data_IF_889877040825
#
_entry.id   IF_889877040825
#
_cell.length_a   1.000
_cell.length_b   1.000
_cell.length_c   1.000
_cell.angle_alpha   90.00
_cell.angle_beta   90.00
_cell.angle_gamma   90.00
#
_symmetry.space_group_name_H-M   'P 1'
#
loop_
_entity.id
_entity.type
_entity.pdbx_description
1 polymer ?
#
# COMPACT_ATOMS: atom_id res chain seq x y z
N UNK A 1 -22.65 58.03 20.49
CA UNK A 1 -23.76 57.13 19.87
C UNK A 1 -23.21 56.66 18.56
N UNK A 2 -22.41 56.35 18.34
CA UNK A 2 -21.92 55.13 16.86
C UNK A 2 -21.97 53.80 17.09
N UNK A 3 -22.62 52.73 17.14
CA UNK A 3 -22.73 51.44 16.82
C UNK A 3 -21.17 51.37 15.50
N UNK A 4 -20.18 50.24 16.28
CA UNK A 4 -19.43 49.62 14.90
C UNK A 4 -19.71 47.95 15.03
N UNK A 5 -20.34 47.50 14.64
CA UNK A 5 -20.30 46.15 13.88
C UNK A 5 -19.69 45.55 14.13
N UNK A 6 -19.66 44.11 14.39
CA UNK A 6 -18.73 43.09 14.49
C UNK A 6 -18.98 42.02 13.12
N UNK A 7 -18.03 42.38 12.15
CA UNK A 7 -17.80 40.80 11.06
C UNK A 7 -17.10 39.92 11.79
N UNK A 8 -17.94 38.72 12.56
CA UNK A 8 -17.26 37.39 12.42
C UNK A 8 -17.05 37.01 10.85
N UNK A 9 -15.98 36.76 10.22
CA UNK A 9 -15.67 35.87 8.96
C UNK A 9 -16.08 34.84 9.30
N UNK A 10 -16.85 33.77 9.40
CA UNK A 10 -17.15 32.58 9.12
C UNK A 10 -16.73 31.77 7.52
N UNK A 11 -15.28 30.69 8.41
CA UNK A 11 -14.15 30.20 7.64
C UNK A 11 -15.15 29.28 7.02
N UNK A 12 -15.73 29.01 5.89
CA UNK A 12 -16.08 27.94 4.90
C UNK A 12 -14.86 26.65 4.90
N UNK A 13 -15.18 26.17 6.05
CA UNK A 13 -14.74 24.73 5.29
C UNK A 13 -15.40 24.03 4.05
N UNK A 14 -14.35 24.20 3.22
CA UNK A 14 -14.25 23.01 2.21
C UNK A 14 -14.26 21.42 2.09
N UNK A 15 -15.69 20.92 3.26
CA UNK A 15 -15.86 19.72 2.61
C UNK A 15 -15.52 19.26 1.61
N UNK A 16 -14.12 18.14 1.45
CA UNK A 16 -14.44 17.29 0.09
C UNK A 16 -15.51 16.00 0.09
N UNK A 17 -16.39 16.36 -0.86
CA UNK A 17 -17.73 15.88 -1.24
C UNK A 17 -17.24 14.54 -1.14
N UNK A 18 -17.65 13.52 -0.47
CA UNK A 18 -17.18 11.92 -0.26
C UNK A 18 -18.31 11.71 -1.17
N UNK A 19 -18.09 11.18 -2.51
CA UNK A 19 -19.28 10.28 -3.28
C UNK A 19 -20.21 9.18 -2.32
N UNK A 20 -21.21 9.90 -2.31
CA UNK A 20 -22.28 8.93 -1.52
C UNK A 20 -22.12 7.52 -1.85
N UNK A 21 -21.46 6.60 -1.19
CA UNK A 21 -21.81 5.43 -1.55
C UNK A 21 -23.24 4.64 -1.96
N UNK A 22 -23.38 3.85 -3.02
CA UNK A 22 -24.75 3.39 -2.79
C UNK A 22 -25.51 3.11 -1.19
N UNK A 23 -26.55 2.87 -1.02
CA UNK A 23 -26.86 2.19 0.38
C UNK A 23 -26.71 0.86 -0.11
N UNK A 24 -27.08 0.50 -1.20
CA UNK A 24 -27.17 -1.04 -1.22
C UNK A 24 -25.65 -1.43 -1.37
N UNK A 25 -24.50 -1.21 -1.87
CA UNK A 25 -23.15 -1.06 -1.61
C UNK A 25 -22.56 -1.53 -0.31
N UNK A 26 -23.05 0.19 0.60
CA UNK A 26 -22.67 -0.16 1.99
C UNK A 26 -23.67 -1.28 2.59
N UNK A 27 -24.97 -1.95 2.51
CA UNK A 27 -25.08 -2.34 3.26
C UNK A 27 -24.42 -3.98 2.68
N UNK A 28 -24.16 -4.43 1.53
CA UNK A 28 -23.55 -5.19 1.11
C UNK A 28 -21.91 -6.02 1.72
N UNK A 29 -21.36 -4.59 2.15
CA UNK A 29 -20.15 -4.47 2.78
C UNK A 29 -20.34 -5.03 4.21
N UNK A 30 -21.26 -4.01 5.03
CA UNK A 30 -21.44 -4.50 6.43
C UNK A 30 -22.10 -6.04 6.61
N UNK A 31 -22.60 -6.32 5.58
CA UNK A 31 -22.29 -8.14 5.55
C UNK A 31 -21.48 -8.81 5.84
N UNK A 32 -21.44 -8.09 4.84
CA UNK A 32 -19.62 -8.99 4.42
C UNK A 32 -18.63 -8.81 5.60
N UNK A 33 -18.50 -7.57 5.97
CA UNK A 33 -17.65 -7.65 7.18
C UNK A 33 -18.23 -8.19 8.47
N UNK A 34 -19.54 -8.41 8.80
CA UNK A 34 -20.14 -9.01 9.56
C UNK A 34 -19.84 -10.30 9.10
N UNK A 35 -19.91 -10.93 7.79
CA UNK A 35 -19.86 -12.42 8.09
C UNK A 35 -18.70 -12.78 8.25
N UNK A 36 -17.52 -11.99 7.53
CA UNK A 36 -16.06 -12.15 7.62
C UNK A 36 -15.33 -12.00 9.18
N UNK A 37 -16.07 -11.77 10.10
CA UNK A 37 -14.95 -11.52 11.24
C UNK A 37 -14.80 -12.33 12.22
N UNK A 38 -15.28 -13.14 12.41
CA UNK A 38 -14.59 -13.99 12.98
C UNK A 38 -13.67 -14.61 12.53
N UNK A 39 -13.34 -14.79 11.04
CA UNK A 39 -11.61 -14.94 10.37
C UNK A 39 -10.91 -14.16 10.57
N UNK A 40 -11.18 -13.09 10.63
CA UNK A 40 -10.02 -11.60 10.30
C UNK A 40 -9.85 -11.68 12.02
N UNK A 41 -10.70 -12.16 13.15
CA UNK A 41 -10.30 -12.11 14.60
C UNK A 41 -9.75 -13.30 14.64
N UNK A 42 -9.88 -14.58 13.94
CA UNK A 42 -8.98 -15.97 14.10
C UNK A 42 -7.13 -15.15 13.69
N UNK A 43 -7.23 -14.56 12.50
CA UNK A 43 -5.78 -14.34 12.52
C UNK A 43 -5.12 -12.92 13.10
N UNK A 44 -5.77 -12.43 14.43
CA UNK A 44 -5.42 -11.68 15.09
C UNK A 44 -4.73 -12.16 16.35
N UNK A 45 -5.95 -13.68 16.58
CA UNK A 45 -5.51 -14.19 17.27
C UNK A 45 -4.37 -15.25 17.27
N UNK A 46 -4.09 -15.51 15.61
CA UNK A 46 -3.23 -16.71 15.92
C UNK A 46 -1.61 -16.01 15.97
N UNK A 47 -1.65 -14.91 15.27
CA UNK A 47 -0.68 -13.98 15.42
C UNK A 47 0.01 -13.77 16.69
N UNK A 48 -0.76 -13.22 17.38
CA UNK A 48 -0.43 -13.30 19.07
C UNK A 48 -0.32 -14.26 19.21
N UNK A 49 -0.63 -15.57 19.27
CA UNK A 49 -0.41 -16.82 19.76
C UNK A 49 0.99 -17.00 19.35
N UNK A 50 1.41 -17.17 17.99
CA UNK A 50 2.80 -17.53 17.41
C UNK A 50 3.72 -16.06 17.89
N UNK A 51 3.48 -15.16 18.03
CA UNK A 51 4.66 -14.05 18.75
C UNK A 51 4.79 -14.65 19.85
N UNK A 52 3.86 -14.50 20.94
CA UNK A 52 4.21 -15.07 22.22
C UNK A 52 5.11 -16.68 22.77
N UNK A 53 4.67 -17.44 21.18
CA UNK A 53 5.79 -18.42 21.36
C UNK A 53 7.27 -18.04 20.76
N UNK A 54 7.61 -17.55 20.06
CA UNK A 54 8.48 -17.43 19.75
C UNK A 54 9.58 -16.28 20.96
N UNK A 55 8.68 -15.21 21.41
CA UNK A 55 8.95 -14.84 22.67
C UNK A 55 9.58 -15.77 23.55
N UNK A 56 8.36 -16.40 24.00
CA UNK A 56 9.02 -17.45 24.61
C UNK A 56 10.33 -18.58 24.61
N UNK A 57 10.49 -18.74 23.44
CA UNK A 57 11.46 -19.80 22.64
C UNK A 57 12.94 -19.12 22.79
N UNK A 58 12.88 -17.47 22.71
CA UNK A 58 14.01 -16.56 22.86
C UNK A 58 14.38 -16.11 24.22
N UNK A 59 13.68 -16.39 25.28
CA UNK A 59 13.48 -16.28 26.51
C UNK A 59 14.25 -17.50 27.07
N UNK A 60 14.36 -18.90 26.25
CA UNK A 60 15.16 -20.17 26.76
C UNK A 60 15.99 -20.68 26.07
N UNK A 61 16.25 -19.36 25.14
CA UNK A 61 17.87 -19.32 24.29
C UNK A 61 18.96 -18.72 25.20
N UNK A 62 18.34 -17.94 25.94
CA UNK A 62 19.67 -17.53 27.60
C UNK A 62 20.56 -15.80 26.70
N UNK A 63 20.38 -15.66 25.46
CA UNK A 63 21.18 -14.66 25.23
C UNK A 63 20.57 -13.57 24.95
N UNK A 64 19.35 -13.12 25.13
CA UNK A 64 19.25 -11.43 25.02
C UNK A 64 18.66 -11.42 26.18
N UNK A 65 18.33 -10.32 27.02
CA UNK A 65 17.97 -9.61 27.86
C UNK A 65 16.70 -8.89 27.76
N UNK A 66 16.20 -8.77 26.50
CA UNK A 66 14.95 -8.25 26.07
C UNK A 66 13.52 -8.92 26.78
N UNK A 67 12.74 -8.05 27.81
CA UNK A 67 11.94 -8.94 28.37
C UNK A 67 11.04 -8.41 27.39
N UNK A 68 10.41 -9.20 26.22
CA UNK A 68 9.36 -8.79 25.16
C UNK A 68 7.60 -8.84 26.34
N UNK A 69 7.58 -7.38 26.32
CA UNK A 69 6.25 -7.13 27.17
C UNK A 69 5.38 -7.45 26.01
N UNK A 70 5.04 -8.78 25.34
CA UNK A 70 4.10 -8.39 24.35
C UNK A 70 2.98 -8.17 25.50
N UNK A 71 2.02 -7.03 25.56
CA UNK A 71 0.83 -6.98 25.93
C UNK A 71 -0.19 -7.79 24.91
N UNK A 72 -1.41 -8.37 25.63
CA UNK A 72 -2.43 -9.14 24.63
C UNK A 72 -2.45 -7.99 23.75
N UNK A 73 -3.17 -8.56 22.52
CA UNK A 73 -3.95 -7.83 21.51
C UNK A 73 -4.22 -6.53 22.10
N UNK A 74 -4.01 -5.16 22.05
CA UNK A 74 -4.44 -4.15 22.83
C UNK A 74 -6.21 -4.13 22.98
N UNK A 75 -6.43 -4.93 21.59
CA UNK A 75 -8.26 -4.63 21.36
C UNK A 75 -8.06 -6.12 21.34
N UNK A 76 -9.39 -6.73 21.93
CA UNK A 76 -9.86 -8.27 22.05
C UNK A 76 -10.94 -7.93 20.74
N UNK A 77 -11.01 -7.15 20.31
CA UNK A 77 -11.96 -7.16 18.76
C UNK A 77 -11.64 -6.47 18.18
N UNK A 78 -11.67 -6.73 16.39
CA UNK A 78 -10.78 -6.06 15.41
C UNK A 78 -11.25 -4.89 15.11
N UNK A 79 -10.29 -3.77 15.30
CA UNK A 79 -10.51 -2.08 15.55
C UNK A 79 -10.95 -1.77 13.93
N UNK A 80 -10.46 -2.43 13.27
CA UNK A 80 -10.54 -1.74 11.39
C UNK A 80 -11.67 -3.12 11.10
N UNK A 81 -12.16 -2.40 9.65
CA UNK A 81 -12.91 -3.06 8.70
C UNK A 81 -11.87 -3.62 7.99
N UNK A 82 -10.98 -3.96 8.53
CA UNK A 82 -10.15 -5.06 7.85
C UNK A 82 -10.60 -6.48 7.24
N UNK A 83 -12.19 -6.68 7.57
CA UNK A 83 -13.25 -7.57 7.03
C UNK A 83 -13.60 -7.51 5.68
N UNK A 84 -13.66 -6.65 5.01
CA UNK A 84 -13.77 -6.18 3.54
C UNK A 84 -12.72 -6.91 2.21
N UNK A 85 -13.31 -6.92 1.74
CA UNK A 85 -12.08 -6.74 0.20
C UNK A 85 -11.68 -5.76 -0.21
N UNK A 86 -10.27 -5.51 0.18
CA UNK A 86 -9.24 -4.92 -0.31
C UNK A 86 -9.36 -4.25 -1.66
N UNK A 87 -9.72 -3.09 -1.64
CA UNK A 87 -10.03 -2.18 -3.03
C UNK A 87 -9.11 -2.11 -4.01
N UNK A 88 -9.22 -2.80 -5.41
CA UNK A 88 -7.72 -2.52 -6.30
C UNK A 88 -7.43 -1.03 -6.20
N UNK A 89 -6.42 -0.48 -6.16
CA UNK A 89 -5.64 0.31 -6.84
C UNK A 89 -4.57 0.33 -7.54
N UNK A 90 -3.62 1.38 -8.44
CA UNK A 90 -2.80 1.32 -9.17
C UNK A 90 -1.47 0.24 -8.41
N UNK A 91 -0.79 -0.44 -9.52
CA UNK A 91 0.38 -0.88 -8.91
C UNK A 91 1.60 0.30 -9.18
N UNK A 92 1.08 1.31 -10.33
CA UNK A 92 2.28 2.24 -10.00
C UNK A 92 3.17 2.28 -11.01
N UNK A 93 3.87 3.38 -11.26
CA UNK A 93 5.00 3.31 -12.44
C UNK A 93 6.31 2.93 -12.49
N UNK A 94 6.11 2.58 -10.85
CA UNK A 94 7.41 1.62 -10.56
C UNK A 94 7.90 -0.18 -10.47
N UNK A 95 6.40 -0.40 -11.21
CA UNK A 95 6.38 -1.78 -10.98
C UNK A 95 7.15 -2.72 -12.37
N UNK A 96 7.78 -3.93 -12.20
CA UNK A 96 8.28 -3.95 -12.87
C UNK A 96 8.80 -5.80 -12.65
N UNK A 97 7.71 -6.56 -13.08
CA UNK A 97 7.58 -8.17 -12.79
C UNK A 97 8.63 -9.01 -12.99
N UNK A 98 10.33 -8.29 -13.68
CA UNK A 98 11.19 -9.16 -13.28
C UNK A 98 11.91 -9.25 -12.59
N UNK A 99 11.75 -8.42 -11.14
CA UNK A 99 12.77 -7.80 -9.97
C UNK A 99 11.88 -8.59 -9.05
N UNK A 100 10.76 -9.26 -9.19
CA UNK A 100 9.82 -9.67 -7.95
C UNK A 100 10.40 -10.94 -7.33
N UNK A 101 11.18 -11.44 -6.56
CA UNK A 101 11.73 -12.84 -6.32
C UNK A 101 10.84 -13.36 -5.08
N UNK A 102 11.01 -14.90 -5.44
CA UNK A 102 10.43 -15.85 -3.88
C UNK A 102 11.45 -15.65 -3.29
N UNK A 103 11.16 -14.75 -2.32
CA UNK A 103 11.65 -14.74 -0.65
C UNK A 103 11.56 -14.22 0.43
N UNK A 104 11.68 -14.35 1.68
CA UNK A 104 11.00 -14.01 2.64
C UNK A 104 11.82 -12.87 3.32
N UNK A 105 12.80 -12.06 3.01
CA UNK A 105 13.43 -11.06 3.02
C UNK A 105 13.71 -10.46 1.68
N UNK A 106 13.30 -9.55 1.66
CA UNK A 106 13.44 -8.56 0.36
C UNK A 106 14.43 -7.20 0.90
N UNK A 107 15.04 -7.32 2.04
CA UNK A 107 16.07 -5.77 2.96
C UNK A 107 17.27 -5.85 1.83
N UNK A 108 17.75 -6.78 1.72
CA UNK A 108 18.86 -6.98 0.78
C UNK A 108 20.13 -6.26 1.59
N UNK A 109 20.69 -4.81 0.98
CA UNK A 109 21.25 -3.80 1.26
C UNK A 109 21.34 -2.81 2.08
N UNK A 110 19.57 -2.62 1.94
CA UNK A 110 18.89 -0.90 2.14
C UNK A 110 18.86 -1.31 3.39
N UNK A 111 19.66 0.71 4.48
CA UNK A 111 19.50 0.78 5.42
C UNK A 111 17.80 1.42 6.03
N UNK A 112 17.56 1.30 6.67
CA UNK A 112 16.33 1.50 7.18
C UNK A 112 15.71 1.18 8.70
N UNK A 113 15.01 1.19 9.61
CA UNK A 113 14.31 0.72 10.54
C UNK A 113 13.56 -0.56 9.81
N UNK A 114 14.07 -1.30 10.81
CA UNK A 114 13.73 -2.98 10.12
C UNK A 114 12.00 -3.21 10.70
N UNK A 115 11.22 -3.75 9.76
CA UNK A 115 10.18 -3.92 9.42
C UNK A 115 9.97 -5.35 8.90
N UNK A 116 9.03 -5.78 9.87
CA UNK A 116 8.20 -7.39 9.78
C UNK A 116 7.24 -7.38 9.67
N UNK A 117 6.59 -7.69 8.20
CA UNK A 117 5.22 -7.67 7.95
C UNK A 117 4.52 -8.81 8.28
N UNK A 118 3.44 -9.11 9.06
CA UNK A 118 3.02 -10.14 9.31
C UNK A 118 1.68 -10.14 8.41
N UNK A 119 1.25 -10.72 7.14
CA UNK A 119 0.06 -10.09 6.57
C UNK A 119 -0.84 -11.02 6.51
N UNK A 120 -2.10 -11.52 6.69
CA UNK A 120 -3.44 -12.34 6.65
C UNK A 120 -3.70 -12.00 5.21
N UNK A 121 -4.10 -13.63 4.69
CA UNK A 121 -4.69 -13.22 3.56
C UNK A 121 -6.37 -14.33 3.60
N UNK A 122 -7.66 -13.95 3.63
CA UNK A 122 -8.88 -14.55 4.00
C UNK A 122 -9.27 -13.89 2.56
N UNK A 123 -9.83 -15.37 2.29
CA UNK A 123 -11.00 -15.03 0.92
C UNK A 123 -12.43 -14.65 1.31
N UNK A 124 -12.78 -13.82 0.75
CA UNK A 124 -14.01 -12.88 0.70
C UNK A 124 -15.37 -13.73 0.60
N UNK A 125 -15.17 -14.58 -0.56
CA UNK A 125 -16.31 -15.66 -0.70
C UNK A 125 -16.55 -16.49 0.36
N UNK A 126 -15.57 -17.19 1.07
CA UNK A 126 -15.83 -17.95 1.90
C UNK A 126 -15.53 -17.69 3.33
N UNK A 127 -14.71 -16.68 3.96
CA UNK A 127 -14.75 -16.05 5.10
C UNK A 127 -13.47 -16.59 5.94
N UNK A 128 -12.81 -17.63 4.55
CA UNK A 128 -11.81 -18.85 5.54
C UNK A 128 -10.37 -18.40 5.32
N UNK A 129 -9.45 -18.63 5.61
CA UNK A 129 -8.05 -18.62 5.61
C UNK A 129 -7.67 -18.90 4.02
N UNK A 130 -7.06 -17.77 3.40
CA UNK A 130 -6.30 -18.44 2.00
C UNK A 130 -5.18 -18.59 2.05
N UNK A 131 -5.35 -20.25 1.86
CA UNK A 131 -3.71 -20.57 1.62
C UNK A 131 -3.10 -20.95 0.05
N UNK A 132 -2.08 -20.35 0.00
CA UNK A 132 -0.79 -20.75 -0.93
C UNK A 132 -1.54 -19.53 -1.72
N UNK A 133 -1.87 -18.34 -1.70
CA UNK A 133 -1.67 -17.04 -2.33
C UNK A 133 -0.76 -16.30 -2.24
N UNK A 134 0.09 -16.25 -3.39
CA UNK A 134 1.49 -15.66 -3.58
C UNK A 134 1.48 -14.06 -3.25
N UNK A 135 1.79 -13.59 -2.24
CA UNK A 135 1.68 -12.31 -2.42
C UNK A 135 3.44 -11.42 -2.89
N UNK A 136 3.09 -10.21 -3.81
CA UNK A 136 4.23 -9.90 -4.00
C UNK A 136 4.26 -8.51 -3.60
N UNK A 137 5.32 -8.12 -2.66
CA UNK A 137 5.43 -6.67 -2.46
C UNK A 137 6.44 -5.59 -2.88
N UNK A 138 6.67 -4.39 -3.21
CA UNK A 138 7.44 -3.38 -3.70
C UNK A 138 7.49 -2.30 -2.49
N UNK A 139 8.53 -1.63 -2.45
CA UNK A 139 8.63 0.09 -2.05
C UNK A 139 9.70 0.57 -2.26
N UNK A 140 9.66 1.69 -1.97
CA UNK A 140 11.32 2.60 -2.31
C UNK A 140 11.86 2.53 -1.01
N UNK A 141 13.30 2.55 -1.29
CA UNK A 141 14.33 2.57 -0.19
C UNK A 141 13.73 3.83 1.12
N UNK A 142 14.53 4.27 2.07
CA UNK A 142 14.08 5.06 3.08
C UNK A 142 14.57 6.81 2.39
N UNK A 143 15.19 6.86 1.22
CA UNK A 143 15.23 7.97 0.67
C UNK A 143 14.18 8.42 -0.80
N UNK A 144 13.34 7.29 -1.15
CA UNK A 144 11.99 7.51 -2.28
C UNK A 144 12.48 6.87 -3.44
N UNK A 145 14.00 6.30 -3.56
CA UNK A 145 13.80 5.53 -4.72
C UNK A 145 14.02 3.93 -5.28
N UNK A 146 13.61 3.59 -6.12
CA UNK A 146 13.11 2.59 -5.93
C UNK A 146 14.43 1.64 -6.92
N UNK A 147 14.27 0.15 -6.39
CA UNK A 147 15.46 -0.80 -7.39
C UNK A 147 14.75 -0.86 -8.58
N UNK A 148 15.57 -1.41 -9.28
CA UNK A 148 14.81 -1.42 -10.93
C UNK A 148 15.13 0.14 -11.53
N UNK A 149 14.93 1.57 -10.85
CA UNK A 149 14.35 2.51 -11.45
C UNK A 149 15.60 3.74 -10.49
N UNK A 150 16.75 3.35 -10.25
CA UNK A 150 17.90 3.65 -9.48
C UNK A 150 18.47 4.92 -10.33
N UNK A 151 18.29 5.33 -11.61
CA UNK A 151 18.72 6.01 -12.43
C UNK A 151 17.22 7.07 -12.79
N UNK A 152 16.38 6.88 -11.77
CA UNK A 152 14.59 7.73 -11.85
C UNK A 152 14.74 8.56 -10.52
N UNK A 153 15.27 10.28 -10.52
CA UNK A 153 15.13 10.49 -9.63
C UNK A 153 13.57 10.64 -8.77
N UNK A 154 13.53 10.40 -8.02
CA UNK A 154 12.30 10.16 -6.77
C UNK A 154 11.27 11.70 -6.70
N UNK A 155 12.53 12.82 -6.75
CA UNK A 155 11.48 14.18 -6.93
C UNK A 155 11.66 14.61 -8.30
N UNK A 156 11.19 13.72 -9.11
CA UNK A 156 10.68 14.37 -10.51
C UNK A 156 9.40 13.87 -10.36
N UNK A 157 8.41 14.88 -11.02
CA UNK A 157 6.75 14.26 -10.83
C UNK A 157 7.18 13.52 -12.02
N UNK A 158 6.11 12.55 -12.27
CA UNK A 158 6.54 11.04 -13.06
C UNK A 158 5.53 11.60 -14.74
N UNK A 159 4.77 12.71 -14.58
CA UNK A 159 4.64 13.03 -15.78
C UNK A 159 5.72 14.17 -16.67
N UNK A 160 6.47 14.82 -15.85
CA UNK A 160 7.80 15.50 -15.95
C UNK A 160 8.50 14.55 -16.64
N UNK A 161 9.10 13.53 -15.89
CA UNK A 161 9.89 12.31 -16.33
C UNK A 161 9.00 11.58 -17.49
N UNK A 162 8.26 11.67 -18.22
CA UNK A 162 7.58 10.52 -18.93
C UNK A 162 7.80 11.72 -20.04
N UNK A 163 7.59 13.22 -20.13
CA UNK A 163 8.06 13.99 -21.22
C UNK A 163 9.80 14.16 -21.16
N UNK A 164 10.49 13.92 -20.34
CA UNK A 164 12.06 13.92 -20.71
C UNK A 164 12.45 13.00 -21.66
N UNK A 165 11.95 11.63 -21.57
CA UNK A 165 12.09 10.32 -22.14
C UNK A 165 11.49 10.37 -23.30
N UNK A 166 10.50 11.61 -24.01
CA UNK A 166 9.67 10.89 -24.97
C UNK A 166 8.69 9.67 -24.98
N UNK A 167 7.79 10.04 -24.00
CA UNK A 167 6.64 8.76 -23.82
C UNK A 167 5.69 9.41 -23.68
N UNK A 168 4.86 8.80 -24.79
CA UNK A 168 3.95 9.40 -24.78
C UNK A 168 2.19 8.23 -24.45
N UNK A 169 2.68 7.17 -24.30
CA UNK A 169 1.93 5.90 -24.31
C UNK A 169 2.15 5.03 -23.45
N UNK A 170 2.38 5.56 -22.30
CA UNK A 170 2.88 4.59 -20.78
C UNK A 170 1.72 3.91 -20.34
N UNK A 171 1.63 2.76 -20.40
CA UNK A 171 1.09 1.79 -20.06
C UNK A 171 2.10 0.94 -19.10
N UNK A 172 1.25 0.90 -17.82
CA UNK A 172 1.98 -0.08 -16.51
C UNK A 172 2.59 -1.35 -16.86
N UNK A 173 3.13 -1.71 -16.62
CA UNK A 173 4.01 -3.60 -16.79
C UNK A 173 3.99 -3.69 -18.26
N UNK A 174 4.32 -2.77 -19.10
CA UNK A 174 4.00 -2.71 -20.74
C UNK A 174 5.20 -1.96 -20.95
N UNK A 175 5.11 -0.74 -20.56
CA UNK A 175 6.14 0.31 -21.19
C UNK A 175 7.40 0.50 -20.03
N UNK A 176 8.59 0.17 -20.26
CA UNK A 176 9.68 -0.02 -20.10
C UNK A 176 10.70 0.75 -19.75
N UNK A 177 10.64 1.54 -18.84
CA UNK A 177 11.09 2.60 -17.60
C UNK A 177 12.40 2.02 -16.51
N UNK A 178 12.44 0.98 -16.65
CA UNK A 178 13.37 0.18 -15.45
C UNK A 178 14.68 1.22 -15.93
N UNK A 179 16.22 1.00 -15.46
CA UNK A 179 17.18 1.92 -15.92
C UNK A 179 18.47 0.47 -15.25
N UNK A 180 17.62 -0.53 -14.20
CA UNK A 180 19.05 -1.39 -14.06
C UNK A 180 18.22 -2.60 -13.16
N UNK A 181 18.99 -3.70 -12.79
CA UNK A 181 18.63 -5.19 -12.46
C UNK A 181 18.82 -4.83 -11.15
N UNK A 182 18.44 -3.83 -10.37
CA UNK A 182 18.46 -4.12 -9.13
C UNK A 182 17.49 -4.73 -8.20
N UNK A 183 17.15 -5.28 -7.28
CA UNK A 183 15.77 -5.87 -6.65
C UNK A 183 15.57 -5.85 -5.39
N UNK A 184 16.21 -5.18 -4.48
CA UNK A 184 16.49 -4.75 -3.27
C UNK A 184 14.98 -4.02 -2.64
N UNK A 185 14.10 -4.35 -1.22
CA UNK A 185 12.93 -4.13 -1.58
C UNK A 185 11.57 -4.62 -2.66
N UNK A 186 11.81 -5.94 -2.90
CA UNK A 186 10.79 -6.36 -4.08
C UNK A 186 10.57 -7.99 -3.39
N UNK A 187 10.15 -8.57 -3.45
CA UNK A 187 9.73 -9.55 -3.02
C UNK A 187 8.10 -10.35 -2.82
N UNK A 188 8.10 -11.47 -3.49
CA UNK A 188 7.02 -12.91 -3.10
C UNK A 188 6.85 -13.81 -2.04
N UNK A 189 6.20 -13.78 -1.65
CA UNK A 189 6.01 -14.87 -0.48
C UNK A 189 4.54 -15.72 -0.37
N UNK A 190 4.31 -17.16 -0.29
CA UNK A 190 3.11 -17.62 0.01
C UNK A 190 2.93 -17.78 0.95
N UNK A 191 1.10 -17.52 1.20
CA UNK A 191 0.74 -18.01 2.15
C UNK A 191 0.73 -19.07 2.70
N UNK A 192 0.48 -19.75 3.99
CA UNK A 192 0.86 -20.99 4.85
C UNK A 192 -0.77 -21.75 4.56
N UNK A 193 -0.99 -22.43 5.17
CA UNK A 193 -2.00 -23.14 5.40
C UNK A 193 -3.22 -22.44 6.49
N UNK A 194 -2.77 -21.35 6.50
CA UNK A 194 -3.70 -20.94 7.79
C UNK A 194 -3.97 -19.45 7.28
N UNK A 195 -3.57 -18.94 5.94
CA UNK A 195 -3.40 -17.94 5.39
C UNK A 195 -2.42 -16.85 5.40
N UNK A 196 -1.92 -17.38 6.21
CA UNK A 196 -0.31 -16.10 7.28
C UNK A 196 1.10 -16.03 5.75
N UNK A 197 1.36 -14.87 5.54
CA UNK A 197 2.47 -14.98 5.55
C UNK A 197 3.61 -13.68 6.48
N UNK A 198 4.74 -13.98 5.85
CA UNK A 198 5.79 -13.08 6.95
C UNK A 198 6.77 -12.40 5.44
N UNK A 199 6.81 -11.58 5.45
CA UNK A 199 8.43 -10.60 4.81
C UNK A 199 8.85 -9.55 5.77
N UNK A 200 10.24 -9.73 5.92
CA UNK A 200 11.04 -8.51 6.02
C UNK A 200 11.84 -7.78 5.25
N UNK A 201 11.52 -6.42 5.63
CA UNK A 201 11.80 -5.41 5.01
C UNK A 201 12.53 -4.23 5.54
N UNK A 202 12.36 -2.94 5.33
CA UNK A 202 12.63 -1.64 5.71
C UNK A 202 10.87 -0.85 5.89
N UNK A 203 10.91 -0.38 7.06
CA UNK A 203 10.08 0.82 6.93
C UNK A 203 10.62 1.62 5.40
N UNK A 204 9.42 2.34 4.59
CA UNK A 204 10.02 2.90 3.66
C UNK A 204 9.96 4.69 3.30
N UNK A 205 10.65 5.19 2.52
CA UNK A 205 10.82 6.43 2.62
C UNK A 205 9.26 7.07 2.09
N UNK A 206 9.70 8.20 1.48
CA UNK A 206 8.65 8.63 0.60
C UNK A 206 9.36 9.34 -1.06
N UNK A 207 8.45 9.70 -1.71
CA UNK A 207 8.95 10.12 -3.26
C UNK A 207 7.88 11.36 -3.37
N UNK A 208 7.84 11.87 -4.80
CA UNK A 208 7.08 13.51 -4.79
C UNK A 208 5.32 12.67 -5.32
N UNK A 209 4.64 13.41 -4.54
CA UNK A 209 3.44 13.61 -4.36
C UNK A 209 2.83 12.37 -3.78
N UNK A 210 3.52 11.65 -3.20
CA UNK A 210 3.15 10.17 -2.87
C UNK A 210 3.44 10.06 -1.08
N UNK A 211 1.93 9.18 -0.64
CA UNK A 211 2.31 9.01 0.95
C UNK A 211 3.55 8.44 1.43
N UNK A 212 3.83 7.86 2.29
CA UNK A 212 4.60 6.47 2.72
C UNK A 212 3.89 5.37 2.46
N UNK A 213 3.99 3.99 1.68
CA UNK A 213 3.36 3.19 1.38
C UNK A 213 4.23 1.91 1.28
N UNK A 214 3.79 0.67 1.10
CA UNK A 214 4.29 -0.60 0.27
C UNK A 214 2.91 -0.78 -0.01
N UNK A 215 3.43 -1.36 -1.92
CA UNK A 215 2.30 -2.00 -2.26
C UNK A 215 2.15 -3.80 -2.47
N UNK A 216 1.19 -4.22 -2.56
CA UNK A 216 1.23 -5.27 -2.43
C UNK A 216 0.31 -5.94 -3.87
N UNK A 217 0.44 -6.99 -4.56
CA UNK A 217 -0.37 -8.04 -5.42
C UNK A 217 -0.35 -9.50 -5.00
N UNK A 218 -1.95 -9.56 -5.25
CA UNK A 218 -1.68 -11.19 -5.05
C UNK A 218 -2.53 -11.92 -5.97
N UNK A 219 -1.69 -13.59 -6.08
CA UNK A 219 -1.97 -14.35 -7.02
C UNK A 219 -2.29 -15.40 -6.64
N UNK A 220 -3.52 -16.16 -6.59
CA UNK A 220 -4.07 -17.87 -6.16
C UNK A 220 -3.67 -18.57 -7.22
N UNK A 221 -3.37 -18.23 -8.88
CA UNK A 221 -2.40 -18.83 -9.72
C UNK A 221 -1.57 -18.99 -9.78
N UNK A 222 -0.54 -20.02 -9.39
CA UNK A 222 1.16 -19.52 -9.71
C UNK A 222 1.69 -20.95 -8.96
N UNK A 223 2.72 -21.19 -10.27
CA UNK A 223 3.71 -22.52 -10.24
C UNK A 223 5.37 -22.04 -9.97
N UNK A 224 6.07 -22.82 -8.86
CA UNK A 224 7.31 -22.51 -8.68
C UNK A 224 7.76 -23.24 -9.93
N UNK A 225 8.75 -23.21 -11.04
CA UNK A 225 9.40 -24.35 -11.83
C UNK A 225 10.60 -24.67 -11.17
N UNK A 226 11.07 -25.50 -11.70
CA UNK A 226 12.31 -26.41 -11.29
C UNK A 226 13.30 -25.68 -11.11
N UNK A 227 13.60 -24.93 -12.33
CA UNK A 227 14.87 -23.51 -12.50
C UNK A 227 14.94 -22.49 -11.28
N UNK A 228 13.83 -23.17 -10.45
CA UNK A 228 13.45 -20.96 -9.59
C UNK A 228 12.68 -19.76 -9.88
N UNK A 229 12.10 -20.35 -11.34
CA UNK A 229 10.86 -18.94 -11.87
C UNK A 229 10.02 -19.50 -11.32
N UNK A 230 9.26 -18.23 -10.92
CA UNK A 230 7.93 -17.96 -10.62
C UNK A 230 6.94 -17.89 -11.91
N UNK A 231 5.95 -18.41 -12.07
CA UNK A 231 5.11 -18.03 -13.35
C UNK A 231 3.97 -18.45 -12.56
N UNK A 232 2.99 -16.58 -12.81
CA UNK A 232 2.16 -16.25 -12.12
C UNK A 232 1.00 -16.37 -12.98
N UNK A 233 -0.35 -16.48 -13.19
CA UNK A 233 -1.35 -16.36 -13.57
C UNK A 233 -2.12 -15.64 -13.27
N UNK A 234 -3.31 -14.91 -13.41
CA UNK A 234 -3.72 -12.86 -13.45
C UNK A 234 -3.73 -13.11 -12.25
N UNK A 235 -3.73 -11.54 -12.08
CA UNK A 235 -3.80 -10.96 -10.57
C UNK A 235 -5.06 -11.47 -9.79
N UNK A 236 -5.26 -11.13 -8.84
CA UNK A 236 -6.09 -10.97 -7.94
C UNK A 236 -6.67 -10.13 -7.43
N UNK A 237 -5.25 -9.29 -6.42
CA UNK A 237 -5.85 -7.91 -6.08
C UNK A 237 -4.93 -6.93 -6.40
N UNK A 238 -4.87 -5.71 -6.15
CA UNK A 238 -2.98 -4.79 -6.11
C UNK A 238 -3.83 -4.07 -5.36
N UNK A 239 -3.11 -3.22 -3.95
CA UNK A 239 -3.16 -2.69 -3.26
C UNK A 239 -1.99 -2.17 -2.67
N UNK A 240 -2.21 -0.47 -1.98
CA UNK A 240 -1.21 0.01 -1.40
C UNK A 240 -1.80 -0.23 -0.18
N UNK A 241 -0.25 -0.71 0.86
CA UNK A 241 -0.66 -0.46 2.23
C UNK A 241 0.08 0.63 2.90
N UNK A 242 -0.40 1.69 3.77
CA UNK A 242 -0.46 2.42 4.60
C UNK A 242 0.24 2.61 5.69
N UNK A 243 1.18 3.83 6.33
CA UNK A 243 1.08 3.70 7.60
C UNK A 243 0.44 4.66 8.83
N UNK A 244 0.34 4.46 10.20
CA UNK A 244 -0.33 5.93 10.89
C UNK A 244 0.66 7.28 10.70
N UNK A 245 0.14 7.97 10.38
CA UNK A 245 0.71 9.28 10.53
C UNK A 245 1.67 9.60 12.12
N UNK A 246 1.42 9.17 12.85
CA UNK A 246 2.18 9.18 14.33
C UNK A 246 3.34 8.34 13.65
N UNK A 247 3.55 7.44 13.85
CA UNK A 247 4.67 6.48 13.04
C UNK A 247 5.89 7.03 12.67
N UNK A 248 4.72 7.22 11.18
CA UNK A 248 5.19 7.79 9.80
C UNK A 248 5.98 9.40 10.27
N UNK A 249 5.82 10.32 11.00
CA UNK A 249 6.87 11.21 11.73
C UNK A 249 8.06 10.66 12.30
N UNK A 250 7.57 9.75 13.47
CA UNK A 250 8.49 9.28 14.16
C UNK A 250 9.52 8.59 13.51
N UNK A 251 9.43 7.92 12.35
CA UNK A 251 10.25 7.27 11.43
C UNK A 251 11.18 8.57 10.79
N UNK A 252 10.21 9.55 10.29
CA UNK A 252 11.12 10.17 8.94
C UNK A 252 12.06 11.11 9.88
N UNK A 253 12.17 11.28 11.43
CA UNK A 253 12.49 11.90 12.09
C UNK A 253 14.48 11.25 12.60
N UNK A 254 14.49 10.45 11.43
CA UNK A 254 15.60 9.42 11.80
C UNK A 254 16.62 9.35 10.80
N UNK A 255 17.72 8.83 10.76
CA UNK A 255 18.58 8.66 9.83
C UNK A 255 18.18 7.18 9.31
N UNK A 256 18.28 7.06 7.96
CA UNK A 256 18.78 8.00 7.07
C UNK A 256 17.70 8.49 6.61
N UNK A 257 16.49 8.86 7.15
CA UNK A 257 14.96 8.98 6.42
C UNK A 257 15.35 10.95 6.22
N UNK A 258 15.48 11.44 7.49
CA UNK A 258 15.62 12.94 7.62
C UNK A 258 16.40 13.41 7.20
N UNK A 259 17.15 12.67 6.00
CA UNK A 259 18.11 13.30 4.90
C UNK A 259 17.60 13.62 3.71
N UNK A 260 16.34 12.77 3.21
CA UNK A 260 15.53 13.46 2.21
C UNK A 260 14.57 14.73 2.40
N UNK A 261 15.38 16.05 1.86
CA UNK A 261 14.49 17.26 2.08
C UNK A 261 14.68 17.93 1.09
N UNK A 262 14.52 17.46 -0.22
CA UNK A 262 14.20 18.04 -1.23
C UNK A 262 13.15 18.17 -2.07
N UNK A 263 12.22 17.43 -1.49
CA UNK A 263 10.69 17.63 -1.26
C UNK A 263 10.21 17.47 0.02
N UNK A 264 8.80 18.28 -0.14
CA UNK A 264 8.05 17.24 1.30
C UNK A 264 6.87 16.29 1.28
N UNK A 265 7.19 15.65 2.17
CA UNK A 265 6.56 14.30 2.31
C UNK A 265 4.72 14.85 2.33
N UNK A 266 4.18 14.35 1.13
CA UNK A 266 2.41 14.02 1.29
C UNK A 266 1.77 13.09 2.46
N UNK A 267 0.65 13.71 2.70
CA UNK A 267 0.52 12.79 4.21
C UNK A 267 -1.06 11.88 3.50
N UNK A 268 -1.59 11.13 4.39
CA UNK A 268 -2.51 10.16 3.88
C UNK A 268 -3.66 11.03 3.41
N UNK A 269 -3.80 11.91 4.08
CA UNK A 269 -4.81 12.62 3.99
C UNK A 269 -5.34 13.94 2.92
N UNK A 270 -3.87 13.83 2.07
CA UNK A 270 -3.29 14.76 1.13
C UNK A 270 -3.25 13.51 -0.15
N UNK A 271 -2.99 12.35 -0.10
CA UNK A 271 -2.58 11.28 -1.20
C UNK A 271 -3.93 10.75 -1.92
N UNK A 272 -3.44 10.96 -3.30
CA UNK A 272 -4.71 10.57 -4.24
C UNK A 272 -5.61 8.70 -4.32
N UNK A 273 -4.27 8.44 -3.99
CA UNK A 273 -4.43 6.75 -4.50
C UNK A 273 -4.95 6.25 -2.44
N UNK A 274 -4.62 6.86 -1.47
CA UNK A 274 -4.67 6.87 -0.25
C UNK A 274 -6.47 6.45 -0.27
N UNK A 275 -7.40 7.49 -0.41
CA UNK A 275 -8.26 7.90 -0.48
C UNK A 275 -9.37 6.41 -1.38
N UNK A 276 -8.70 5.66 -2.39
CA UNK A 276 -9.34 4.83 -3.02
C UNK A 276 -8.87 3.14 -2.11
N UNK A 277 -7.83 3.09 -1.68
CA UNK A 277 -7.86 2.26 -0.67
C UNK A 277 -8.74 2.04 0.59
N UNK A 278 -9.13 3.31 0.97
CA UNK A 278 -10.23 3.16 1.95
C UNK A 278 -11.79 2.63 1.49
N UNK A 279 -12.12 2.32 -0.38
CA UNK A 279 -13.01 2.02 -0.75
C UNK A 279 -12.96 0.58 0.03
N UNK A 280 -15.01 0.63 -0.33
CA UNK A 280 -15.43 -0.60 0.42
C UNK A 280 -15.70 -0.62 1.86
N UNK A 281 -15.08 -0.16 2.79
CA UNK A 281 -14.51 0.10 4.06
C UNK A 281 -13.55 -0.50 4.39
N UNK A 282 -12.01 -1.00 3.44
CA UNK A 282 -11.15 -1.45 4.03
C UNK A 282 -10.19 -0.36 4.63
N UNK A 283 -9.43 -0.75 5.43
CA UNK A 283 -8.86 0.23 6.07
C UNK A 283 -7.35 -0.12 5.65
N UNK A 284 -6.56 0.39 4.81
CA UNK A 284 -4.84 -0.13 4.35
C UNK A 284 -4.06 -0.14 5.11
N UNK A 285 -3.86 1.05 6.50
CA UNK A 285 -3.26 1.17 7.06
C UNK A 285 -2.75 0.10 8.37
N UNK A 286 -1.35 -0.25 8.23
CA UNK A 286 -0.11 -1.16 8.81
C UNK A 286 -0.81 -0.60 10.16
N UNK A 287 -1.33 -1.78 11.26
CA UNK A 287 -1.33 -1.73 12.65
C UNK A 287 0.46 -1.89 12.75
N UNK A 288 1.09 -0.95 13.56
CA UNK A 288 2.22 -1.17 14.05
C UNK A 288 2.54 -1.37 15.58
N UNK A 289 3.50 -2.46 16.03
CA UNK A 289 4.08 -2.65 17.31
C UNK A 289 5.66 -2.70 17.43
N UNK A 290 6.22 -1.95 18.18
CA UNK A 290 8.01 -2.57 18.17
C UNK A 290 8.01 -3.63 18.27
N UNK A 291 9.10 -4.35 17.70
CA UNK A 291 9.87 -5.55 18.04
C UNK A 291 10.15 -5.86 19.17
N UNK A 292 10.54 -4.68 19.78
CA UNK A 292 11.50 -4.94 20.89
C UNK A 292 10.44 -5.09 22.47
N UNK A 293 9.31 -4.58 22.12
CA UNK A 293 7.88 -4.12 23.09
C UNK A 293 7.90 -3.20 23.60
N UNK A 294 8.86 -2.37 23.25
CA UNK A 294 9.33 -0.81 23.67
C UNK A 294 9.07 0.25 22.61
N UNK A 295 10.28 0.19 21.54
CA UNK A 295 10.69 1.38 20.95
C UNK A 295 10.38 0.84 19.01
N UNK A 296 9.51 1.35 18.56
CA UNK A 296 9.40 1.28 16.97
C UNK A 296 10.85 1.74 16.16
N UNK A 297 11.83 2.73 16.62
CA UNK A 297 13.08 2.84 16.19
C UNK A 297 14.02 2.54 15.85
N UNK A 298 13.62 0.94 16.71
CA UNK A 298 14.74 0.10 16.71
C UNK A 298 14.12 -1.45 15.79
N UNK A 299 12.97 -1.21 15.50
CA UNK A 299 12.51 -2.48 14.68
C UNK A 299 10.75 -2.46 14.86
N UNK A 300 10.48 -2.55 14.14
CA UNK A 300 9.12 -3.08 14.35
C UNK A 300 8.41 -4.25 13.60
N UNK A 301 6.58 -5.01 13.81
CA UNK A 301 5.86 -5.83 13.52
C UNK A 301 4.91 -5.12 12.83
N UNK A 302 4.44 -5.01 11.80
CA UNK A 302 3.29 -4.32 10.97
C UNK A 302 2.07 -5.73 10.50
N UNK A 303 0.98 -5.56 11.04
CA UNK A 303 -0.07 -6.92 11.11
C UNK A 303 -0.84 -5.78 9.74
N UNK A 304 -1.45 -6.67 9.06
CA UNK A 304 -2.71 -5.94 8.15
C UNK A 304 -3.47 -7.24 7.47
N UNK A 305 -4.29 -7.28 7.23
CA UNK A 305 -5.43 -8.62 6.48
C UNK A 305 -5.58 -7.78 5.43
N UNK A 306 -5.85 -8.82 4.39
CA UNK A 306 -6.01 -8.24 2.94
C UNK A 306 -7.45 -9.50 2.77
N UNK A 307 -8.34 -9.07 2.58
CA UNK A 307 -9.46 -9.89 1.94
C UNK A 307 -9.32 -9.96 0.56
N UNK A 308 -9.65 -10.91 -0.15
CA UNK A 308 -9.36 -11.18 -1.48
C UNK A 308 -10.51 -11.73 -2.48
N UNK A 309 -11.13 -11.10 -3.12
CA UNK A 309 -12.00 -12.14 -4.22
C UNK A 309 -11.24 -12.69 -5.18
N UNK A 310 -11.05 -14.28 -5.12
CA UNK A 310 -9.83 -14.92 -6.08
C UNK A 310 -10.60 -15.13 -7.37
N UNK A 311 -11.69 -14.77 -7.75
CA UNK A 311 -12.41 -14.41 -8.93
C UNK A 311 -11.80 -13.43 -9.68
N UNK A 312 -11.72 -12.31 -9.01
CA UNK A 312 -11.15 -11.00 -9.49
C UNK A 312 -10.27 -10.93 -10.38
N UNK A 313 -9.84 -10.07 -11.49
CA UNK A 313 -9.02 -9.78 -12.33
C UNK A 313 -8.53 -8.45 -12.80
N UNK A 314 -8.00 -7.91 -11.94
CA UNK A 314 -7.83 -5.99 -11.84
C UNK A 314 -6.88 -5.99 -12.74
N UNK A 315 -7.24 -4.79 -13.74
CA UNK A 315 -5.83 -4.45 -14.31
C UNK A 315 -4.92 -3.49 -13.38
N UNK A 316 -3.61 -3.50 -14.47
CA UNK A 316 -2.33 -2.60 -13.42
C UNK A 316 -3.00 -1.32 -13.08
N UNK A 317 -3.57 -0.63 -13.55
CA UNK A 317 -4.14 0.48 -13.56
C UNK A 317 -4.90 0.81 -12.40
N UNK A 318 -5.44 -0.14 -11.43
CA UNK A 318 -6.51 0.21 -10.75
C UNK A 318 -7.96 -0.38 -11.99
N UNK A 319 -8.98 0.29 -10.85
CA UNK A 319 -10.57 0.36 -11.51
C UNK A 319 -10.47 1.51 -12.70
N UNK A 320 -11.05 0.80 -14.02
CA UNK A 320 -11.55 1.77 -14.94
C UNK A 320 -12.15 3.01 -14.22
N UNK A 321 -12.21 4.26 -13.14
CA UNK A 321 -12.57 5.44 -12.52
C UNK A 321 -11.85 6.27 -12.89
N UNK A 322 -11.57 7.25 -13.56
CA UNK A 322 -11.55 8.88 -13.44
C UNK A 322 -9.72 8.88 -13.87
N UNK A 323 -9.16 8.50 -14.66
CA UNK A 323 -8.14 9.27 -15.59
C UNK A 323 -8.66 10.82 -15.25
N UNK A 324 -8.23 12.10 -14.83
CA UNK A 324 -9.01 13.13 -14.50
C UNK A 324 -8.62 13.83 -16.15
N UNK A 325 -10.17 13.33 -17.08
CA UNK A 325 -10.42 13.96 -18.15
C UNK A 325 -10.69 15.57 -18.26
N UNK A 326 -8.88 16.33 -18.62
CA UNK A 326 -9.08 17.62 -19.23
C UNK A 326 -7.84 18.19 -19.67
N UNK A 327 -7.48 17.94 -20.79
CA UNK A 327 -8.81 18.29 -21.99
C UNK A 327 -7.94 18.20 -23.01
N UNK A 328 -8.59 17.49 -23.87
CA UNK A 328 -9.05 17.36 -25.71
C UNK A 328 -8.47 18.99 -25.88
N UNK A 329 -7.67 18.90 -26.95
CA UNK A 329 -7.31 20.11 -27.70
C UNK A 329 -8.72 20.49 -28.56
N UNK A 330 -8.13 21.51 -28.68
CA UNK A 330 -9.46 22.02 -29.31
C UNK A 330 -9.43 21.87 -30.80
N UNK A 331 -10.13 20.76 -31.44
CA UNK A 331 -10.46 20.50 -32.78
C UNK A 331 -11.18 22.44 -33.35
N UNK A 332 -10.16 22.90 -34.51
CA UNK A 332 -10.67 23.08 -35.71
C UNK A 332 -12.25 24.23 -35.37
N UNK A 333 -11.65 25.73 -35.43
CA UNK A 333 -12.44 26.93 -35.52
C UNK A 333 -12.40 26.62 -37.22
N UNK A 334 -13.42 25.97 -37.51
CA UNK A 334 -14.30 26.09 -39.00
C UNK A 334 -14.00 27.48 -39.34
N UNK A 335 -13.72 28.23 -40.07
CA UNK A 335 -13.95 29.43 -40.89
C UNK A 335 -15.37 29.63 -41.46
N UNK A 336 -16.19 30.43 -41.17
CA UNK A 336 -17.41 30.64 -42.17
C UNK A 336 -17.22 31.72 -42.89
N UNK A 337 -16.92 31.13 -44.51
CA UNK A 337 -17.27 31.28 -45.74
C UNK A 337 -18.10 32.74 -45.40
N UNK A 338 -17.85 34.07 -45.74
CA UNK A 338 -18.91 35.19 -46.22
C UNK A 338 -18.65 35.41 -47.13
N UNK A 339 -19.58 35.11 -47.95
CA UNK A 339 -20.17 35.86 -49.35
C UNK A 339 -20.33 37.65 -48.78
N UNK A 340 -19.79 38.16 -49.96
CA UNK A 340 -20.02 39.76 -50.49
C UNK A 340 -20.74 39.85 -51.10
N UNK A 341 -21.78 40.81 -50.54
CA UNK A 341 -22.95 41.38 -51.79
C UNK A 341 -22.83 42.49 -52.14
N UNK A 342 -23.09 42.79 -53.46
CA UNK A 342 -22.52 43.93 -54.20
C UNK A 342 -23.05 45.23 -53.83
#
# INVERSE_FOLDING_TARGET
MKLSTVAIGAFASLALAHKEVAPGVVKRHADLSKRCASGAAKFKQKRFEKRQEEASLNKRSGNSSYTIVTEGPYYDTLQNDTCVLAPDVTAGPYYWPRSETLRQDMTEDQVGVPLILDVGVLDMATCEPLPNALVAFWHCNSTGSYSSFTGRDPNTDFRELLESLNVTDFEIGTTDLHTDDTTWLRGMWPSNDEGILEMKTIFPGFYIQRSIHIHAQVFTDWVLHSNGTVKTGNTNSIGQLYFNESVSQEIMALEPYVSHTEINRTTNDVDSVYSSGLANGYNPVIDIVPLDGSDITQGMVGYITIGIDTENSPSLSGPESEQGGGGGSPSGSAMPSGTAPA
#
